data_IF_250138595538
#
_entry.id   IF_250138595538
#
_cell.length_a   1.000
_cell.length_b   1.000
_cell.length_c   1.000
_cell.angle_alpha   90.00
_cell.angle_beta   90.00
_cell.angle_gamma   90.00
#
_symmetry.space_group_name_H-M   'P 1'
#
loop_
_entity.id
_entity.type
_entity.pdbx_description
1 polymer ?
#
# COMPACT_ATOMS: atom_id res chain seq x y z
N UNK A 1 57.00 34.83 -22.01
CA UNK A 1 55.96 35.80 -21.44
C UNK A 1 57.08 36.88 -21.34
N UNK A 2 56.48 37.92 -21.76
CA UNK A 2 57.04 38.89 -21.17
C UNK A 2 56.54 40.39 -20.16
N UNK A 3 57.24 39.74 -18.76
CA UNK A 3 57.06 40.31 -17.65
C UNK A 3 56.50 42.09 -17.85
N UNK A 4 55.55 42.40 -17.25
CA UNK A 4 55.20 43.93 -17.64
C UNK A 4 56.65 44.65 -16.66
N UNK A 5 56.55 45.67 -17.84
CA UNK A 5 58.20 46.36 -17.11
C UNK A 5 57.89 47.12 -16.49
N UNK A 6 56.72 47.62 -15.81
CA UNK A 6 56.50 48.21 -14.04
C UNK A 6 57.11 46.82 -12.97
N UNK A 7 56.89 46.03 -13.29
CA UNK A 7 57.42 44.59 -12.53
C UNK A 7 58.86 44.69 -12.06
N UNK A 8 59.76 45.18 -13.51
CA UNK A 8 61.08 44.90 -13.09
C UNK A 8 61.77 46.07 -12.29
N UNK A 9 61.58 47.59 -12.64
CA UNK A 9 61.54 48.83 -11.32
C UNK A 9 61.30 48.43 -10.00
N UNK A 10 60.68 47.58 -9.37
CA UNK A 10 60.42 47.12 -8.11
C UNK A 10 61.40 47.29 -7.29
N UNK A 11 61.16 47.25 -5.75
CA UNK A 11 62.79 47.06 -5.24
C UNK A 11 61.93 45.53 -4.72
N UNK A 12 63.49 44.85 -4.38
CA UNK A 12 63.20 43.59 -4.28
C UNK A 12 62.21 42.79 -3.42
N UNK A 13 62.00 43.81 -2.00
CA UNK A 13 61.18 43.34 -1.28
C UNK A 13 59.44 43.77 -1.40
N UNK A 14 58.93 44.30 -2.40
CA UNK A 14 57.94 44.31 -3.03
C UNK A 14 57.98 43.01 -4.55
N UNK A 15 58.50 42.91 -4.77
CA UNK A 15 58.71 42.06 -5.76
C UNK A 15 58.42 40.48 -5.39
N UNK A 16 59.10 40.35 -3.82
CA UNK A 16 58.87 38.92 -3.31
C UNK A 16 57.50 38.72 -2.42
N UNK A 17 56.63 40.07 -1.93
CA UNK A 17 55.15 40.08 -1.39
C UNK A 17 54.43 39.96 -2.42
N UNK A 18 54.58 40.43 -3.60
CA UNK A 18 53.54 40.14 -4.84
C UNK A 18 53.44 38.73 -5.12
N UNK A 19 55.21 38.04 -5.33
CA UNK A 19 54.88 36.81 -5.86
C UNK A 19 54.48 36.39 -4.43
N UNK A 20 54.73 35.94 -3.27
CA UNK A 20 54.06 35.40 -2.23
C UNK A 20 52.64 35.57 -2.31
N UNK A 21 52.26 36.88 -2.15
CA UNK A 21 50.48 36.86 -1.99
C UNK A 21 49.95 36.18 -3.42
N UNK A 22 50.56 36.16 -4.17
CA UNK A 22 50.10 35.62 -5.18
C UNK A 22 49.44 33.98 -5.41
N UNK A 23 50.96 33.57 -5.42
CA UNK A 23 50.53 32.13 -4.72
C UNK A 23 49.65 31.61 -3.83
N UNK A 24 50.07 32.39 -2.63
CA UNK A 24 48.71 32.22 -1.62
C UNK A 24 47.83 32.54 -1.71
N UNK A 25 47.16 33.47 -2.20
CA UNK A 25 45.49 34.15 -3.38
C UNK A 25 45.40 32.59 -4.24
N UNK A 26 46.24 32.19 -4.97
CA UNK A 26 45.84 31.46 -5.78
C UNK A 26 45.56 30.20 -5.48
N UNK A 27 46.44 29.23 -4.04
CA UNK A 27 46.28 28.42 -3.47
C UNK A 27 44.85 28.43 -2.58
N UNK A 28 44.94 29.41 -2.06
CA UNK A 28 43.28 29.59 -1.31
C UNK A 28 41.83 29.50 -2.60
N UNK A 29 41.92 30.19 -3.39
CA UNK A 29 41.06 29.85 -4.68
C UNK A 29 41.22 28.73 -4.76
N UNK A 30 41.91 27.51 -5.43
CA UNK A 30 42.22 26.68 -5.91
C UNK A 30 41.46 25.83 -4.93
N UNK A 31 41.86 25.67 -3.81
CA UNK A 31 41.05 25.05 -2.78
C UNK A 31 39.98 25.43 -2.26
N UNK A 32 39.63 26.65 -2.29
CA UNK A 32 37.87 26.81 -2.29
C UNK A 32 37.41 26.07 -3.36
N UNK A 33 37.39 26.37 -4.28
CA UNK A 33 36.80 25.89 -5.69
C UNK A 33 36.72 24.07 -5.44
N UNK A 34 37.94 23.65 -5.04
CA UNK A 34 37.89 21.74 -4.73
C UNK A 34 36.51 21.82 -3.13
N UNK A 35 37.20 22.39 -2.26
CA UNK A 35 35.51 22.17 -1.18
C UNK A 35 34.35 22.40 -2.17
N UNK A 36 34.41 23.42 -2.63
CA UNK A 36 33.12 23.97 -2.75
C UNK A 36 32.56 22.46 -3.76
N UNK A 37 33.28 21.73 -5.01
CA UNK A 37 32.96 21.18 -6.03
C UNK A 37 32.40 20.03 -4.85
N UNK A 38 33.26 19.40 -3.74
CA UNK A 38 32.99 18.37 -3.11
C UNK A 38 32.44 18.20 -2.40
N UNK A 39 31.77 19.43 -1.66
CA UNK A 39 30.42 19.59 -0.97
C UNK A 39 29.47 19.65 -1.34
N UNK A 40 29.52 20.73 -2.38
CA UNK A 40 28.38 20.33 -3.44
C UNK A 40 27.49 19.01 -3.92
N UNK A 41 28.66 18.04 -4.66
CA UNK A 41 28.25 16.25 -4.86
C UNK A 41 27.77 16.15 -3.91
N UNK A 42 28.45 15.76 -2.77
CA UNK A 42 27.64 15.07 -1.66
C UNK A 42 26.65 15.74 -1.19
N UNK A 43 26.76 16.86 -0.72
CA UNK A 43 24.91 17.58 -0.82
C UNK A 43 24.03 16.89 -1.69
N UNK A 44 23.88 17.19 -2.75
CA UNK A 44 23.03 16.66 -3.68
C UNK A 44 22.91 15.00 -4.03
N UNK A 45 23.91 14.11 -3.76
CA UNK A 45 23.82 13.25 -3.76
C UNK A 45 23.22 12.51 -2.27
N UNK A 46 23.61 12.97 -0.95
CA UNK A 46 22.69 12.90 0.09
C UNK A 46 21.56 13.04 -0.25
N UNK A 47 21.20 14.45 -0.64
CA UNK A 47 19.84 14.88 -0.63
C UNK A 47 18.75 13.69 -1.72
N UNK A 48 19.04 13.46 -2.49
CA UNK A 48 18.78 12.58 -3.42
C UNK A 48 18.17 11.06 -2.87
N UNK A 49 19.67 10.63 -2.42
CA UNK A 49 19.22 9.44 -2.01
C UNK A 49 17.93 9.17 -0.41
N UNK A 50 18.36 10.37 0.47
CA UNK A 50 17.36 10.74 0.91
C UNK A 50 16.14 10.64 0.99
N UNK A 51 15.81 11.53 0.07
CA UNK A 51 14.28 11.94 -0.75
C UNK A 51 13.77 10.96 -1.35
N UNK A 52 14.51 9.80 -2.02
CA UNK A 52 14.31 8.41 -2.43
C UNK A 52 13.91 7.38 -1.37
N UNK A 53 14.60 7.22 -0.23
CA UNK A 53 14.19 6.40 1.16
C UNK A 53 13.18 7.17 1.60
N UNK A 54 12.87 8.38 1.84
CA UNK A 54 12.06 8.82 2.18
C UNK A 54 10.71 8.72 1.51
N UNK A 55 10.46 8.84 0.34
CA UNK A 55 9.61 8.34 -0.48
C UNK A 55 8.86 6.89 -0.32
N UNK A 56 10.18 6.25 -0.50
CA UNK A 56 10.02 4.67 -0.35
C UNK A 56 8.73 4.63 0.65
N UNK A 57 9.63 4.56 1.68
CA UNK A 57 9.28 4.40 3.36
C UNK A 57 7.44 4.99 3.30
N UNK A 58 7.36 6.80 2.82
CA UNK A 58 6.43 6.71 3.07
C UNK A 58 5.04 6.05 2.25
N UNK A 59 5.09 5.62 1.09
CA UNK A 59 4.67 4.86 0.33
C UNK A 59 4.56 3.41 0.70
N UNK A 60 5.45 2.84 1.31
CA UNK A 60 5.61 1.26 2.02
C UNK A 60 4.39 1.45 3.26
N UNK A 61 4.03 2.99 3.98
CA UNK A 61 3.23 2.80 5.33
C UNK A 61 2.26 3.10 4.91
N UNK A 62 1.74 4.06 3.67
CA UNK A 62 0.67 4.34 2.93
C UNK A 62 -0.23 2.80 2.76
N UNK A 63 0.70 2.05 1.67
CA UNK A 63 -0.52 1.01 1.33
C UNK A 63 -0.11 0.34 2.40
N UNK A 64 0.73 -0.24 3.30
CA UNK A 64 0.40 -1.05 4.74
C UNK A 64 -1.05 -0.60 5.52
N UNK A 65 -0.57 0.77 5.37
CA UNK A 65 -2.31 1.74 6.31
C UNK A 65 -3.33 1.29 5.54
N UNK A 66 -3.70 1.65 3.82
CA UNK A 66 -4.70 1.07 3.07
C UNK A 66 -4.54 -0.63 4.06
N UNK A 67 -3.74 -1.26 3.32
CA UNK A 67 -4.32 -2.85 3.43
C UNK A 67 -4.79 -3.08 4.78
N UNK A 68 -3.78 -2.61 5.71
CA UNK A 68 -4.72 -2.79 7.17
C UNK A 68 -5.85 -2.53 7.79
N UNK A 69 -6.34 -1.01 7.01
CA UNK A 69 -7.38 -0.30 6.66
C UNK A 69 -8.98 -1.13 6.27
N UNK A 70 -8.38 -1.57 5.49
CA UNK A 70 -9.28 -2.42 4.53
C UNK A 70 -9.67 -3.87 4.95
N UNK A 71 -8.72 -4.80 5.50
CA UNK A 71 -8.69 -5.83 6.43
C UNK A 71 -9.30 -6.02 7.55
N UNK A 72 -9.40 -4.39 8.44
CA UNK A 72 -10.44 -4.25 9.58
C UNK A 72 -11.56 -3.78 9.47
N UNK A 73 -12.00 -2.88 7.99
CA UNK A 73 -12.85 -3.03 7.92
C UNK A 73 -13.88 -3.88 7.51
N UNK A 74 -13.44 -5.36 6.86
CA UNK A 74 -13.62 -6.20 5.46
C UNK A 74 -14.13 -7.28 7.09
N UNK A 75 -13.04 -7.09 8.25
CA UNK A 75 -13.23 -8.06 9.24
C UNK A 75 -14.47 -7.60 9.66
N UNK A 76 -14.80 -6.45 10.06
CA UNK A 76 -16.25 -5.41 10.92
C UNK A 76 -17.13 -6.05 10.33
N UNK A 77 -17.24 -5.85 9.02
CA UNK A 77 -18.72 -6.47 8.34
C UNK A 77 -18.74 -7.92 8.49
N UNK A 78 -18.13 -8.61 8.36
CA UNK A 78 -17.94 -10.27 8.43
C UNK A 78 -18.46 -10.11 10.01
N UNK A 79 -17.95 -10.04 10.89
CA UNK A 79 -18.09 -10.18 12.49
C UNK A 79 -19.69 -9.73 12.45
N UNK A 80 -20.19 -8.32 12.08
CA UNK A 80 -21.26 -7.68 12.44
C UNK A 80 -22.59 -8.93 11.59
N UNK A 81 -21.82 -9.15 10.48
CA UNK A 81 -23.26 -10.31 9.59
C UNK A 81 -23.64 -11.65 10.71
N UNK A 82 -22.45 -11.72 11.21
CA UNK A 82 -22.37 -12.90 11.58
C UNK A 82 -23.36 -13.14 13.15
N UNK A 83 -23.00 -11.65 13.32
CA UNK A 83 -24.30 -11.36 14.50
C UNK A 83 -25.34 -11.50 14.25
N UNK A 84 -25.84 -10.92 13.26
CA UNK A 84 -27.18 -10.69 12.63
C UNK A 84 -27.85 -12.21 12.29
N UNK A 85 -27.31 -12.67 11.37
CA UNK A 85 -27.61 -14.59 11.37
C UNK A 85 -28.02 -14.98 12.36
N UNK A 86 -26.88 -15.01 13.31
CA UNK A 86 -26.78 -15.56 14.57
C UNK A 86 -27.90 -15.18 15.64
N UNK A 87 -28.44 -13.80 15.29
CA UNK A 87 -29.66 -13.34 16.43
C UNK A 87 -30.85 -13.99 15.81
N UNK A 88 -31.41 -13.82 14.43
CA UNK A 88 -32.58 -14.74 13.51
C UNK A 88 -32.25 -16.01 13.89
N UNK A 89 -31.39 -16.67 13.69
CA UNK A 89 -31.23 -18.10 14.19
C UNK A 89 -31.80 -18.57 15.61
N UNK A 90 -31.01 -17.73 16.51
CA UNK A 90 -31.41 -17.64 18.04
C UNK A 90 -33.62 -17.83 18.30
N UNK A 91 -33.44 -16.61 17.64
CA UNK A 91 -35.09 -16.35 17.75
C UNK A 91 -35.89 -17.72 16.76
N UNK A 92 -35.43 -18.14 16.19
CA UNK A 92 -35.93 -19.39 15.02
C UNK A 92 -35.83 -20.58 16.13
N UNK A 93 -34.70 -20.84 16.92
CA UNK A 93 -34.53 -21.38 17.48
C UNK A 93 -35.67 -21.66 18.71
N UNK A 94 -35.28 -20.36 19.48
CA UNK A 94 -36.79 -20.33 20.77
C UNK A 94 -37.87 -19.81 20.34
N UNK A 95 -38.48 -20.53 18.90
CA UNK A 95 -39.82 -20.51 18.53
C UNK A 95 -40.09 -19.52 18.08
N UNK A 96 -39.86 -18.05 18.32
CA UNK A 96 -40.72 -17.10 18.11
C UNK A 96 -40.93 -16.51 16.78
N UNK A 97 -40.27 -17.33 16.06
CA UNK A 97 -39.67 -17.12 14.38
C UNK A 97 -39.99 -18.38 13.62
N UNK A 98 -39.92 -18.63 12.26
CA UNK A 98 -40.27 -19.73 11.75
C UNK A 98 -38.74 -19.87 10.98
N UNK A 99 -38.47 -20.73 10.74
CA UNK A 99 -36.94 -20.94 10.66
C UNK A 99 -36.78 -20.22 9.34
N UNK A 100 -37.67 -20.63 7.92
CA UNK A 100 -37.96 -19.91 6.42
C UNK A 100 -37.68 -18.74 6.84
N UNK A 101 -38.80 -17.90 7.46
CA UNK A 101 -38.31 -16.71 7.59
C UNK A 101 -37.46 -15.85 8.39
N UNK A 102 -36.84 -16.53 8.68
CA UNK A 102 -35.22 -16.33 9.52
C UNK A 102 -34.37 -16.24 8.49
N UNK A 103 -33.82 -17.29 7.48
CA UNK A 103 -33.30 -17.29 6.59
C UNK A 103 -33.51 -16.32 5.84
N UNK A 104 -34.82 -15.80 5.51
CA UNK A 104 -35.16 -15.13 4.44
C UNK A 104 -34.98 -13.65 4.79
N UNK A 105 -34.90 -13.26 6.29
CA UNK A 105 -34.01 -11.88 6.83
C UNK A 105 -33.07 -11.48 6.49
N UNK A 106 -31.90 -12.98 7.01
CA UNK A 106 -30.73 -13.26 7.29
C UNK A 106 -30.19 -12.48 5.20
N UNK A 107 -31.24 -13.56 4.28
CA UNK A 107 -30.49 -13.10 3.00
C UNK A 107 -30.75 -11.78 2.60
N UNK A 108 -32.44 -11.33 2.68
CA UNK A 108 -32.52 -9.98 2.72
C UNK A 108 -31.28 -8.56 3.29
N UNK A 109 -31.09 -9.18 4.18
CA UNK A 109 -30.24 -8.03 5.24
C UNK A 109 -28.72 -8.35 4.25
N UNK A 110 -28.06 -9.35 4.39
CA UNK A 110 -26.98 -9.55 3.73
C UNK A 110 -26.66 -8.95 2.10
N UNK A 111 -27.77 -9.35 1.35
CA UNK A 111 -27.54 -8.94 0.07
C UNK A 111 -28.19 -7.40 -0.23
N UNK A 112 -28.83 -6.97 0.85
CA UNK A 112 -28.87 -5.37 0.88
C UNK A 112 -27.57 -4.54 1.54
N UNK A 113 -26.34 -5.40 1.67
CA UNK A 113 -25.56 -4.09 1.59
C UNK A 113 -24.38 -4.29 0.40
N UNK A 114 -24.00 -2.86 0.66
CA UNK A 114 -22.78 -3.02 -0.58
C UNK A 114 -21.59 -2.24 0.56
N UNK A 115 -20.45 -3.21 -0.21
CA UNK A 115 -19.24 -3.26 0.71
C UNK A 115 -18.28 -2.17 -0.54
N UNK A 116 -17.74 -1.43 -0.39
CA UNK A 116 -16.96 -0.54 -1.40
C UNK A 116 -17.67 -0.30 -2.42
N UNK A 117 -17.34 -0.06 -3.60
CA UNK A 117 -17.75 -0.14 -5.17
C UNK A 117 -18.59 -1.37 -5.73
N UNK A 118 -17.74 -2.57 -5.58
CA UNK A 118 -18.34 -3.76 -6.25
C UNK A 118 -18.00 -5.13 -5.02
N UNK A 119 -17.59 -4.60 -3.75
CA UNK A 119 -17.89 -5.88 -3.35
C UNK A 119 -19.34 -6.17 -2.77
N UNK A 120 -19.44 -7.59 -2.25
CA UNK A 120 -20.55 -7.73 -1.46
C UNK A 120 -20.58 -9.18 -0.94
N UNK A 121 -21.28 -9.44 -0.34
CA UNK A 121 -21.59 -10.59 0.89
C UNK A 121 -21.74 -11.83 0.17
N UNK A 122 -21.19 -12.92 0.60
CA UNK A 122 -21.48 -14.56 -0.53
C UNK A 122 -21.58 -14.96 1.13
N UNK A 123 -22.14 -16.54 1.23
CA UNK A 123 -22.37 -17.80 1.67
C UNK A 123 -21.94 -19.09 1.27
N UNK A 124 -21.38 -19.81 1.95
CA UNK A 124 -21.23 -21.31 1.57
C UNK A 124 -21.98 -21.68 2.43
N UNK A 125 -22.25 -23.03 2.56
CA UNK A 125 -22.39 -24.34 3.67
C UNK A 125 -21.07 -24.86 3.62
N UNK A 126 -20.83 -25.83 4.94
CA UNK A 126 -19.86 -27.05 5.00
C UNK A 126 -19.01 -27.66 4.16
N UNK A 127 -20.04 -27.84 3.04
CA UNK A 127 -20.00 -28.94 2.47
C UNK A 127 -18.88 -27.80 0.64
N UNK A 128 -19.01 -26.92 0.75
CA UNK A 128 -18.56 -25.58 -0.14
C UNK A 128 -19.43 -25.27 -1.20
N UNK A 129 -20.83 -25.35 -0.70
CA UNK A 129 -21.94 -25.02 -2.04
C UNK A 129 -22.24 -23.65 -1.52
N UNK A 130 -22.74 -22.99 -2.64
CA UNK A 130 -23.20 -21.52 -2.74
C UNK A 130 -24.57 -21.31 -2.40
N UNK A 131 -24.77 -20.78 -1.03
CA UNK A 131 -26.15 -21.01 -0.24
C UNK A 131 -26.70 -19.46 -0.27
N UNK A 132 -26.07 -18.37 -0.32
CA UNK A 132 -26.06 -17.03 -0.70
C UNK A 132 -25.21 -15.99 -1.78
N UNK A 133 -26.10 -15.67 -2.50
CA UNK A 133 -24.60 -14.90 -3.20
C UNK A 133 -25.92 -13.82 -4.56
N UNK A 134 -25.43 -12.75 -4.52
CA UNK A 134 -26.04 -11.52 -5.70
C UNK A 134 -26.69 -12.19 -7.18
N UNK A 135 -25.26 -12.59 -7.45
CA UNK A 135 -25.93 -13.40 -8.59
C UNK A 135 -26.17 -15.09 -8.60
N UNK A 136 -27.26 -14.92 -8.88
CA UNK A 136 -28.65 -16.04 -8.69
C UNK A 136 -28.13 -17.29 -9.56
N UNK A 137 -27.23 -17.25 -10.22
CA UNK A 137 -26.58 -17.79 -11.07
C UNK A 137 -25.65 -18.84 -10.71
N UNK A 138 -24.93 -18.58 -9.91
CA UNK A 138 -23.84 -19.03 -8.55
C UNK A 138 -24.70 -19.96 -7.26
N UNK A 139 -25.82 -19.52 -7.24
CA UNK A 139 -26.74 -20.34 -6.01
C UNK A 139 -26.84 -22.04 -6.06
N UNK A 140 -26.85 -22.50 -5.49
CA UNK A 140 -26.54 -24.04 -5.09
C UNK A 140 -25.27 -24.87 -6.47
N UNK A 141 -24.05 -23.64 -6.76
CA UNK A 141 -23.05 -24.17 -7.20
C UNK A 141 -22.20 -24.85 -6.32
N UNK A 142 -21.50 -25.96 -6.10
CA UNK A 142 -20.57 -26.55 -5.62
C UNK A 142 -19.06 -25.79 -6.58
N UNK A 143 -18.41 -25.34 -5.32
CA UNK A 143 -16.75 -24.50 -4.99
C UNK A 143 -16.05 -25.30 -4.42
N UNK A 144 -16.68 -26.01 -3.83
CA UNK A 144 -15.15 -27.08 -3.23
C UNK A 144 -14.01 -27.60 -4.14
N UNK A 145 -14.30 -27.45 -5.19
CA UNK A 145 -12.79 -27.81 -6.27
C UNK A 145 -11.75 -26.91 -6.30
N UNK A 146 -12.25 -25.53 -5.64
CA UNK A 146 -11.15 -24.24 -5.45
C UNK A 146 -10.48 -23.99 -4.37
N UNK A 147 -9.20 -23.75 -4.98
CA UNK A 147 -8.09 -23.66 -3.04
C UNK A 147 -8.21 -22.93 -2.58
N UNK A 148 -9.14 -21.31 -3.32
CA UNK A 148 -9.57 -20.32 -2.26
C UNK A 148 -10.77 -20.91 -1.08
N UNK A 149 -11.18 -21.68 -1.40
CA UNK A 149 -12.60 -22.06 -0.63
C UNK A 149 -12.11 -23.19 0.43
N UNK A 150 -11.31 -23.97 -0.26
CA UNK A 150 -10.55 -24.72 0.78
C UNK A 150 -9.42 -23.99 1.98
N UNK A 151 -8.99 -23.21 1.54
CA UNK A 151 -8.46 -22.18 2.26
C UNK A 151 -9.06 -21.53 3.32
N UNK A 152 -10.32 -21.09 2.82
CA UNK A 152 -11.43 -20.54 3.71
C UNK A 152 -12.22 -21.66 5.28
N UNK A 153 -12.52 -22.95 4.11
CA UNK A 153 -12.48 -23.59 5.36
C UNK A 153 -11.82 -24.19 6.20
N UNK A 154 -10.41 -24.16 5.83
CA UNK A 154 -9.01 -24.38 6.40
C UNK A 154 -9.05 -23.38 7.84
N UNK A 155 -9.20 -22.07 7.35
CA UNK A 155 -8.61 -20.68 8.32
C UNK A 155 -9.98 -20.45 9.26
N UNK A 156 -10.77 -20.92 8.84
CA UNK A 156 -12.61 -20.77 9.17
C UNK A 156 -12.80 -19.16 9.81
N UNK A 157 -11.80 -18.15 9.87
CA UNK A 157 -11.44 -16.49 10.44
C UNK A 157 -10.39 -16.57 9.33
N UNK A 158 -10.39 -14.92 9.01
CA UNK A 158 -9.16 -14.13 8.51
C UNK A 158 -9.58 -13.92 7.41
N UNK A 159 -8.69 -13.14 6.61
CA UNK A 159 -8.27 -12.80 5.60
C UNK A 159 -8.16 -13.14 4.33
N UNK A 160 -8.30 -13.39 3.46
CA UNK A 160 -8.10 -13.51 1.85
C UNK A 160 -7.85 -12.97 0.68
N UNK A 161 -6.81 -13.04 -0.07
CA UNK A 161 -6.95 -12.66 -1.36
C UNK A 161 -7.32 -13.67 -2.46
N UNK A 162 -8.39 -13.88 -3.36
CA UNK A 162 -7.54 -14.52 -4.68
C UNK A 162 -8.53 -14.23 -5.95
N UNK A 163 -8.12 -14.51 -7.23
CA UNK A 163 -9.14 -13.95 -8.21
C UNK A 163 -10.31 -14.79 -8.64
N UNK A 164 -11.39 -14.53 -8.66
CA UNK A 164 -12.55 -14.41 -9.02
C UNK A 164 -12.93 -13.90 -10.38
N UNK A 165 -13.90 -14.58 -11.46
CA UNK A 165 -14.45 -14.31 -12.55
C UNK A 165 -16.20 -14.84 -12.24
N UNK A 166 -17.21 -13.80 -11.46
CA UNK A 166 -18.16 -13.89 -12.26
C UNK A 166 -18.90 -14.33 -13.27
N UNK A 167 -19.79 -15.42 -13.52
CA UNK A 167 -20.78 -15.34 -14.90
C UNK A 167 -21.14 -14.21 -15.30
N UNK A 168 -20.65 -14.30 -16.76
CA UNK A 168 -20.99 -12.60 -17.21
C UNK A 168 -19.69 -11.84 -17.16
N UNK A 169 -18.81 -11.75 -16.35
CA UNK A 169 -17.50 -10.78 -16.33
C UNK A 169 -16.58 -11.41 -17.49
N UNK A 170 -15.60 -10.56 -18.35
CA UNK A 170 -14.67 -10.89 -19.10
C UNK A 170 -13.68 -11.14 -18.68
N UNK A 171 -13.07 -10.71 -17.40
CA UNK A 171 -11.91 -11.06 -16.80
C UNK A 171 -11.86 -11.60 -15.12
N UNK A 172 -11.41 -12.27 -14.64
CA UNK A 172 -11.11 -12.49 -13.39
C UNK A 172 -10.69 -11.25 -12.52
N UNK A 173 -11.62 -11.32 -11.30
CA UNK A 173 -10.96 -9.45 -11.02
C UNK A 173 -10.59 -10.12 -8.77
N UNK A 174 -9.57 -9.53 -8.84
CA UNK A 174 -9.02 -9.56 -7.02
C UNK A 174 -10.18 -9.67 -6.01
N UNK A 175 -10.18 -10.40 -5.39
CA UNK A 175 -11.41 -10.12 -4.28
C UNK A 175 -10.29 -10.85 -3.07
N UNK A 176 -11.50 -10.12 -2.07
CA UNK A 176 -10.50 -10.26 -0.42
C UNK A 176 -11.82 -11.17 0.46
#
# INVERSE_FOLDING_TARGET
MRLPRRFADLRIRYKLLISYSAVFILSLTIGSVIIYHFVKATIESNMESELKNTTQTILSMVRTSAAVSIQNHLRAVAEKNREIARHFYEQAQAGTMPMPEAKALVEEIMLSQSIGTTGYIYCLDSDGVMVLHPEKALLGVDLSGHDFINRQKARKEGYLEYDWQNPGEAHPRPKA
#
